data_IF_304499861856
#
_entry.id   IF_304499861856
#
_cell.length_a   1.000
_cell.length_b   1.000
_cell.length_c   1.000
_cell.angle_alpha   90.00
_cell.angle_beta   90.00
_cell.angle_gamma   90.00
#
_symmetry.space_group_name_H-M   'P 1'
#
loop_
_entity.id
_entity.type
_entity.pdbx_description
1 polymer ?
#
# COMPACT_ATOMS: atom_id res chain seq x y z
N UNK A 1 4.33 -31.97 51.37
CA UNK A 1 4.02 -30.84 50.93
C UNK A 1 4.68 -30.47 49.24
N UNK A 2 3.44 -30.50 48.06
CA UNK A 2 4.29 -30.43 47.13
C UNK A 2 2.88 -29.73 46.44
N UNK A 3 3.48 -28.62 46.51
CA UNK A 3 2.46 -27.68 45.71
C UNK A 3 2.70 -27.13 44.15
N UNK A 4 2.10 -27.67 43.58
CA UNK A 4 2.04 -27.69 42.13
C UNK A 4 1.47 -26.39 41.57
N UNK A 5 2.08 -25.68 41.16
CA UNK A 5 2.11 -24.34 40.35
C UNK A 5 1.63 -24.61 38.96
N UNK A 6 0.11 -24.55 38.77
CA UNK A 6 -0.44 -24.08 37.26
C UNK A 6 -0.34 -23.25 36.59
N UNK A 7 0.78 -22.68 35.94
CA UNK A 7 1.19 -21.79 35.16
C UNK A 7 0.01 -21.40 34.26
N UNK A 8 -1.23 -20.99 34.23
CA UNK A 8 -2.01 -20.60 33.09
C UNK A 8 -1.09 -19.49 31.96
N UNK A 9 -0.87 -19.92 30.44
CA UNK A 9 -0.20 -19.41 29.72
C UNK A 9 -1.64 -18.74 28.83
N UNK A 10 -1.63 -17.49 29.24
CA UNK A 10 -2.75 -16.86 28.58
C UNK A 10 -2.03 -16.61 27.17
N UNK A 11 -2.42 -17.60 26.17
CA UNK A 11 -2.37 -17.18 24.52
C UNK A 11 -2.84 -16.15 24.21
N UNK A 12 -2.58 -14.82 24.29
CA UNK A 12 -3.13 -13.39 23.33
C UNK A 12 -3.40 -14.18 21.89
N UNK A 13 -4.30 -14.54 21.89
CA UNK A 13 -4.63 -14.57 20.26
C UNK A 13 -4.88 -13.04 19.80
N UNK A 14 -3.57 -12.55 19.11
CA UNK A 14 -4.14 -11.05 18.29
C UNK A 14 -5.74 -11.42 17.61
N UNK A 15 -6.45 -10.36 17.81
CA UNK A 15 -7.34 -10.06 17.20
C UNK A 15 -7.17 -9.59 15.50
N UNK A 16 -6.23 -9.84 14.78
CA UNK A 16 -5.71 -8.89 13.45
C UNK A 16 -7.57 -8.41 12.87
N UNK A 17 -7.26 -7.14 12.90
CA UNK A 17 -8.62 -6.34 12.83
C UNK A 17 -9.10 -6.85 11.50
N UNK A 18 -10.03 -7.03 11.83
CA UNK A 18 -10.57 -7.63 9.97
C UNK A 18 -10.75 -6.61 9.06
N UNK A 19 -10.39 -6.60 7.56
CA UNK A 19 -10.63 -5.51 6.95
C UNK A 19 -12.02 -5.31 6.49
N UNK A 20 -11.98 -4.03 6.11
CA UNK A 20 -13.20 -3.23 5.47
C UNK A 20 -13.92 -3.68 4.54
N UNK A 21 -14.71 -4.15 3.74
CA UNK A 21 -15.09 -4.18 2.19
C UNK A 21 -16.03 -3.22 2.07
N UNK A 22 -15.93 -2.65 0.94
CA UNK A 22 -17.18 -1.63 0.61
C UNK A 22 -18.20 -2.00 -0.34
N UNK A 23 -19.39 -1.89 -0.09
CA UNK A 23 -20.48 -2.38 -0.61
C UNK A 23 -20.40 -2.10 -2.49
N UNK A 24 -21.64 -2.73 -2.60
CA UNK A 24 -21.45 -2.61 -4.17
C UNK A 24 -22.17 -1.62 -4.63
N UNK A 25 -23.04 -1.01 -4.12
CA UNK A 25 -23.45 0.23 -4.70
C UNK A 25 -22.59 1.60 -4.74
N UNK A 26 -21.18 1.62 -4.85
CA UNK A 26 -19.98 2.51 -4.23
C UNK A 26 -20.31 3.23 -3.01
N UNK A 27 -21.06 3.27 -2.15
CA UNK A 27 -21.01 3.62 -0.64
C UNK A 27 -19.31 2.72 0.17
N UNK A 28 -18.30 3.80 0.08
CA UNK A 28 -17.18 3.51 0.79
C UNK A 28 -17.04 4.34 2.04
N UNK A 29 -16.57 3.65 3.74
CA UNK A 29 -16.50 4.07 4.78
C UNK A 29 -14.69 4.91 4.65
N UNK A 30 -14.68 6.12 5.10
CA UNK A 30 -13.67 6.69 5.51
C UNK A 30 -13.04 6.47 6.68
N UNK A 31 -11.85 6.46 6.99
CA UNK A 31 -10.92 6.63 8.37
C UNK A 31 -10.31 7.88 8.22
N UNK A 32 -10.35 8.65 9.31
CA UNK A 32 -9.99 9.58 9.29
C UNK A 32 -8.79 9.98 9.36
N UNK A 33 -7.65 10.54 8.62
CA UNK A 33 -6.26 11.08 8.42
C UNK A 33 -5.20 10.97 9.89
N UNK A 34 -6.44 11.99 11.06
CA UNK A 34 -5.58 12.31 12.15
C UNK A 34 -5.79 11.13 13.07
N UNK A 35 -6.84 10.09 12.62
CA UNK A 35 -6.52 8.78 13.45
C UNK A 35 -5.58 8.20 13.27
N UNK A 36 -4.85 8.38 12.29
CA UNK A 36 -3.48 7.68 11.68
C UNK A 36 -2.21 8.34 11.94
N UNK A 37 -2.24 9.78 12.51
CA UNK A 37 -1.79 10.46 13.05
C UNK A 37 -1.12 11.51 12.00
N UNK A 38 -1.47 11.17 10.82
CA UNK A 38 -1.67 11.69 9.61
C UNK A 38 -1.59 13.81 9.42
N UNK A 39 -0.75 14.20 9.48
CA UNK A 39 -0.49 15.74 9.45
C UNK A 39 -1.15 16.74 8.17
N UNK A 40 -2.22 17.16 8.15
CA UNK A 40 -2.92 17.99 7.07
C UNK A 40 -1.53 18.77 6.54
N UNK A 41 -0.40 19.17 7.04
CA UNK A 41 0.71 19.90 5.86
C UNK A 41 1.29 19.07 4.97
N UNK A 42 1.48 17.52 5.65
CA UNK A 42 2.01 16.87 5.11
C UNK A 42 1.06 16.26 3.94
N UNK A 43 -0.26 15.91 4.23
CA UNK A 43 -1.05 15.55 3.17
C UNK A 43 -1.42 16.61 2.12
N UNK A 44 -1.18 18.35 2.20
CA UNK A 44 -1.30 18.92 1.31
C UNK A 44 -0.33 19.04 1.02
N UNK A 45 1.29 18.47 0.78
CA UNK A 45 2.28 18.39 -0.14
C UNK A 45 2.24 17.66 -0.37
N UNK A 46 1.77 16.19 -0.24
CA UNK A 46 1.00 15.05 -1.21
C UNK A 46 0.51 15.50 -2.53
N UNK A 47 -0.66 16.21 -1.83
CA UNK A 47 -1.63 16.45 -2.99
C UNK A 47 -0.89 17.60 -4.02
N UNK A 48 0.16 17.97 -3.30
CA UNK A 48 0.76 19.88 -4.52
C UNK A 48 1.86 18.49 -5.15
N UNK A 49 2.38 17.41 -4.77
CA UNK A 49 3.33 16.76 -5.43
C UNK A 49 2.47 15.57 -6.45
N UNK A 50 1.51 15.06 -6.14
CA UNK A 50 0.50 14.36 -7.41
C UNK A 50 -0.22 15.08 -8.25
N UNK A 51 -0.17 16.45 -7.76
CA UNK A 51 -1.01 17.43 -8.82
C UNK A 51 -0.16 17.95 -10.03
N UNK A 52 1.05 18.83 -9.38
CA UNK A 52 2.96 18.22 -9.88
C UNK A 52 3.31 17.28 -11.19
N UNK A 53 3.08 16.03 -10.65
CA UNK A 53 2.82 15.00 -11.17
C UNK A 53 1.61 14.35 -12.16
N UNK A 54 1.11 15.33 -12.56
CA UNK A 54 -0.17 15.31 -13.83
C UNK A 54 -0.64 13.93 -13.44
N UNK A 55 -0.71 13.66 -12.15
CA UNK A 55 -1.82 12.79 -11.50
C UNK A 55 -3.82 13.32 -12.07
N UNK A 56 -4.15 12.12 -11.66
CA UNK A 56 -5.73 12.51 -11.98
C UNK A 56 -6.67 11.90 -11.03
N UNK A 57 -6.08 10.74 -10.16
CA UNK A 57 -6.81 10.78 -9.09
C UNK A 57 -5.26 10.22 -8.01
N UNK A 58 -5.61 10.20 -6.56
CA UNK A 58 -5.06 9.12 -6.03
C UNK A 58 -5.52 9.21 -5.03
N UNK A 59 -6.01 7.19 -4.79
CA UNK A 59 -6.73 6.91 -3.36
C UNK A 59 -5.75 6.45 -2.36
N UNK A 60 -5.65 6.08 -1.58
CA UNK A 60 -5.29 5.75 -0.41
C UNK A 60 -6.19 5.35 0.77
N UNK A 61 -6.16 3.68 0.87
CA UNK A 61 -6.89 2.89 1.52
C UNK A 61 -6.05 2.64 2.83
N UNK A 62 -6.32 2.14 3.90
CA UNK A 62 -5.87 1.73 4.86
C UNK A 62 -6.86 0.68 5.89
N UNK A 63 -6.68 -0.31 5.96
CA UNK A 63 -7.62 -1.62 6.67
C UNK A 63 -9.02 -1.98 6.05
N UNK A 64 -9.05 -1.28 4.27
CA UNK A 64 -9.79 -1.15 3.05
C UNK A 64 -10.61 -0.21 3.50
N UNK A 65 -10.20 1.31 4.71
CA UNK A 65 -11.28 2.19 4.19
C UNK A 65 -10.39 3.58 3.56
N UNK A 66 -11.31 4.63 3.16
CA UNK A 66 -10.80 5.64 2.70
C UNK A 66 -10.22 6.33 3.67
N UNK A 67 -8.67 6.66 3.37
CA UNK A 67 -8.49 7.71 3.98
C UNK A 67 -7.54 9.33 3.63
N UNK A 68 -7.37 9.09 2.30
CA UNK A 68 -7.41 10.13 1.65
C UNK A 68 -7.53 9.59 -0.01
N UNK A 69 -8.49 10.74 -0.71
CA UNK A 69 -9.57 10.70 -1.67
C UNK A 69 -9.57 11.86 -2.40
N UNK A 70 -8.52 12.21 -3.82
CA UNK A 70 -8.49 13.54 -3.84
C UNK A 70 -8.60 12.84 -5.88
N UNK A 71 -9.14 13.78 -6.49
CA UNK A 71 -8.94 14.08 -7.76
C UNK A 71 -8.53 15.54 -8.20
N UNK A 72 -7.88 15.38 -9.64
CA UNK A 72 -7.50 16.79 -10.07
C UNK A 72 -8.03 17.23 -11.58
N UNK A 73 -7.83 18.46 -11.18
CA UNK A 73 -8.07 19.13 -12.57
C UNK A 73 -9.77 19.15 -12.98
N UNK A 74 -9.98 18.42 -14.03
CA UNK A 74 -11.68 18.10 -14.47
C UNK A 74 -12.25 16.53 -13.61
N UNK A 75 -11.23 16.32 -13.08
CA UNK A 75 -11.58 14.31 -12.89
C UNK A 75 -12.30 14.78 -11.58
N UNK A 76 -13.39 13.47 -11.97
CA UNK A 76 -14.38 13.15 -10.76
C UNK A 76 -13.89 12.03 -10.07
N UNK A 77 -14.93 11.38 -9.17
CA UNK A 77 -14.87 9.88 -8.60
C UNK A 77 -15.42 8.85 -9.82
N UNK A 78 -16.50 9.47 -10.39
CA UNK A 78 -16.64 8.56 -11.87
C UNK A 78 -15.76 8.78 -13.16
N UNK A 79 -14.92 9.65 -12.79
CA UNK A 79 -13.79 10.03 -14.24
C UNK A 79 -13.31 8.37 -14.61
N UNK A 80 -13.18 7.96 -15.48
CA UNK A 80 -12.92 6.71 -16.10
C UNK A 80 -11.41 7.37 -16.65
N UNK A 81 -10.09 6.49 -16.68
CA UNK A 81 -9.00 6.13 -17.15
C UNK A 81 -8.42 4.60 -17.41
N UNK A 82 -7.53 4.64 -18.04
CA UNK A 82 -7.14 3.27 -18.28
C UNK A 82 -5.73 2.99 -17.55
N UNK A 83 -5.45 1.68 -17.45
CA UNK A 83 -4.73 1.17 -16.44
C UNK A 83 -3.33 0.58 -16.88
N UNK A 84 -2.94 1.38 -18.31
CA UNK A 84 -1.70 0.53 -19.44
C UNK A 84 -1.47 -1.07 -18.76
N UNK A 85 -0.73 -0.95 -18.68
CA UNK A 85 0.22 -2.25 -17.86
C UNK A 85 -0.16 -2.42 -16.45
N UNK A 86 -0.49 -2.00 -15.82
CA UNK A 86 -1.33 -2.08 -14.75
C UNK A 86 -2.44 -3.34 -14.88
N UNK A 87 -3.25 -3.06 -15.71
CA UNK A 87 -4.48 -4.13 -16.47
C UNK A 87 -3.41 -5.98 -16.52
N UNK A 88 -1.94 -6.00 -16.41
CA UNK A 88 -1.41 -7.29 -16.52
C UNK A 88 -1.76 -7.72 -15.53
N UNK A 89 -1.41 -7.57 -13.65
CA UNK A 89 -1.67 -8.13 -12.78
C UNK A 89 -3.13 -8.30 -12.60
N UNK A 90 -4.44 -7.87 -13.53
CA UNK A 90 -5.41 -8.16 -13.54
C UNK A 90 -5.98 -9.58 -14.16
N UNK A 91 -4.92 -9.47 -15.37
CA UNK A 91 -5.36 -10.67 -16.30
C UNK A 91 -4.66 -11.52 -15.73
N UNK A 92 -2.98 -11.43 -14.85
CA UNK A 92 -2.78 -12.82 -14.05
C UNK A 92 -4.19 -13.22 -12.85
N UNK A 93 -4.50 -12.30 -12.38
CA UNK A 93 -6.01 -12.61 -11.31
C UNK A 93 -6.60 -13.49 -12.23
N UNK A 94 -7.10 -13.15 -13.48
CA UNK A 94 -8.35 -14.03 -14.38
C UNK A 94 -7.52 -15.39 -14.73
N UNK A 95 -6.55 -15.66 -15.23
CA UNK A 95 -5.79 -16.68 -15.51
C UNK A 95 -5.96 -17.34 -14.26
N UNK A 96 -5.35 -16.98 -13.43
CA UNK A 96 -5.63 -17.65 -11.56
C UNK A 96 -7.10 -18.21 -11.17
N UNK A 97 -7.93 -17.70 -11.64
CA UNK A 97 -9.17 -18.16 -11.35
C UNK A 97 -9.61 -19.14 -12.54
N UNK A 98 -9.00 -18.83 -13.66
CA UNK A 98 -9.44 -19.82 -14.85
C UNK A 98 -8.79 -21.34 -14.50
N UNK A 99 -7.32 -21.08 -13.89
CA UNK A 99 -6.82 -22.09 -13.31
C UNK A 99 -7.82 -22.88 -12.47
N UNK A 100 -7.85 -22.04 -11.69
CA UNK A 100 -8.58 -22.38 -9.98
C UNK A 100 -10.07 -23.18 -10.13
N UNK A 101 -10.83 -22.95 -11.60
CA UNK A 101 -12.04 -23.53 -12.06
C UNK A 101 -11.75 -24.66 -12.94
N UNK A 102 -10.83 -25.48 -13.01
CA UNK A 102 -9.96 -26.06 -13.75
C UNK A 102 -10.21 -25.86 -15.51
N UNK A 103 -10.88 -24.55 -15.91
CA UNK A 103 -10.47 -24.16 -17.56
C UNK A 103 -8.81 -24.31 -18.08
N UNK A 104 -8.04 -24.12 -17.40
CA UNK A 104 -6.69 -24.16 -18.04
C UNK A 104 -5.49 -24.95 -16.93
N UNK A 105 -4.39 -25.08 -16.97
CA UNK A 105 -3.38 -25.48 -16.27
C UNK A 105 -2.55 -24.72 -16.64
N UNK A 106 -2.03 -23.77 -16.01
CA UNK A 106 -0.66 -22.86 -16.17
C UNK A 106 0.75 -23.56 -16.76
N UNK A 107 0.49 -24.49 -16.81
CA UNK A 107 1.71 -25.66 -17.02
C UNK A 107 1.57 -26.42 -18.29
N UNK A 108 0.52 -26.34 -18.84
CA UNK A 108 -0.28 -26.33 -19.86
C UNK A 108 0.62 -25.26 -21.19
N UNK A 109 1.30 -26.41 -22.08
CA UNK A 109 1.66 -25.66 -23.65
C UNK A 109 0.71 -24.58 -23.99
N UNK A 110 0.96 -23.62 -24.34
CA UNK A 110 0.36 -22.02 -24.57
C UNK A 110 -0.03 -22.85 -26.82
N UNK A 111 0.47 -23.97 -27.17
CA UNK A 111 0.00 -23.93 -28.16
C UNK A 111 -1.16 -25.18 -27.81
N UNK A 112 -1.87 -25.56 -26.85
CA UNK A 112 -2.83 -26.22 -26.71
C UNK A 112 -3.89 -25.24 -26.82
N UNK A 113 -4.15 -23.85 -26.42
CA UNK A 113 -5.31 -23.04 -26.54
C UNK A 113 -4.84 -22.27 -27.89
N UNK A 114 -3.87 -21.49 -28.25
CA UNK A 114 -3.45 -21.02 -29.26
C UNK A 114 -3.33 -21.86 -30.86
N UNK A 115 -3.47 -22.85 -30.88
CA UNK A 115 -2.84 -23.63 -31.96
C UNK A 115 -1.04 -24.39 -32.14
N UNK A 116 -1.00 -25.05 -33.27
CA UNK A 116 0.58 -24.31 -33.30
C UNK A 116 0.68 -23.57 -34.32
N UNK A 117 2.16 -23.08 -34.49
CA UNK A 117 2.10 -22.12 -34.80
C UNK A 117 1.91 -20.48 -34.96
N UNK A 118 1.16 -20.49 -33.69
CA UNK A 118 0.99 -19.30 -33.22
C UNK A 118 2.68 -18.33 -33.06
N UNK A 119 3.95 -19.27 -33.21
CA UNK A 119 5.06 -18.30 -33.20
C UNK A 119 6.14 -18.99 -34.18
N UNK A 120 6.84 -17.93 -34.70
CA UNK A 120 7.88 -18.65 -35.84
C UNK A 120 9.00 -19.58 -35.02
N UNK A 121 8.59 -20.29 -33.94
CA UNK A 121 10.06 -20.90 -33.34
C UNK A 121 9.73 -22.20 -33.86
N UNK A 122 10.86 -23.16 -33.71
CA UNK A 122 10.87 -24.24 -33.93
C UNK A 122 9.47 -25.57 -33.52
N UNK A 123 9.19 -26.42 -34.04
CA UNK A 123 7.52 -26.39 -33.19
C UNK A 123 8.31 -27.37 -31.83
N UNK A 124 9.22 -27.99 -31.52
CA UNK A 124 9.85 -28.49 -30.54
C UNK A 124 10.05 -27.50 -29.32
N UNK A 125 10.42 -26.67 -29.89
CA UNK A 125 10.45 -24.78 -29.01
C UNK A 125 9.41 -24.66 -29.12
N UNK A 126 8.44 -24.13 -29.63
CA UNK A 126 7.26 -23.98 -29.29
C UNK A 126 6.44 -24.57 -28.13
N UNK A 127 6.74 -26.00 -28.11
CA UNK A 127 5.99 -26.56 -27.56
C UNK A 127 6.55 -26.39 -25.39
N UNK A 128 7.94 -25.72 -26.02
CA UNK A 128 8.08 -25.56 -24.21
C UNK A 128 7.95 -24.43 -23.76
N UNK A 129 6.89 -23.43 -24.45
CA UNK A 129 6.30 -22.13 -24.25
C UNK A 129 5.15 -22.58 -23.74
N UNK A 130 4.93 -21.95 -22.20
CA UNK A 130 4.09 -22.52 -21.27
C UNK A 130 3.17 -21.03 -20.87
N UNK A 131 2.01 -21.04 -20.08
CA UNK A 131 0.83 -20.41 -20.08
C UNK A 131 1.94 -19.45 -19.32
N UNK A 132 2.33 -19.93 -17.60
CA UNK A 132 3.05 -19.53 -16.85
C UNK A 132 4.35 -18.89 -17.15
N UNK A 133 4.98 -19.43 -18.45
CA UNK A 133 6.32 -18.59 -19.26
C UNK A 133 5.65 -17.29 -19.90
N UNK A 134 4.47 -16.93 -19.72
CA UNK A 134 4.33 -15.37 -20.62
C UNK A 134 3.65 -14.82 -19.43
N UNK A 135 3.18 -15.61 -18.47
CA UNK A 135 2.98 -14.99 -16.79
C UNK A 135 4.15 -14.51 -15.92
N UNK A 136 4.87 -15.09 -15.90
CA UNK A 136 6.61 -14.53 -15.81
C UNK A 136 7.19 -14.06 -16.41
N UNK A 137 7.01 -13.78 -17.55
CA UNK A 137 8.01 -13.44 -18.54
C UNK A 137 9.44 -13.83 -19.18
N UNK A 138 9.17 -15.30 -19.22
CA UNK A 138 10.10 -16.02 -19.65
C UNK A 138 10.09 -16.78 -20.60
N UNK A 139 9.09 -16.47 -21.75
CA UNK A 139 8.90 -17.20 -22.98
C UNK A 139 10.30 -17.21 -23.97
N UNK A 140 11.47 -16.97 -23.96
CA UNK A 140 12.53 -17.11 -24.54
C UNK A 140 12.44 -16.85 -25.85
N UNK A 141 11.31 -16.10 -26.55
CA UNK A 141 11.00 -15.37 -27.78
C UNK A 141 12.25 -13.99 -27.75
N UNK A 142 11.95 -13.96 -29.46
CA UNK A 142 13.05 -12.74 -29.31
C UNK A 142 12.33 -11.29 -29.16
N UNK A 143 13.33 -10.52 -28.19
CA UNK A 143 12.97 -9.10 -27.78
C UNK A 143 14.03 -8.38 -28.85
N UNK A 144 14.57 -8.73 -29.58
CA UNK A 144 15.34 -7.61 -30.52
C UNK A 144 14.66 -7.27 -31.96
N UNK A 145 12.98 -8.18 -31.76
CA UNK A 145 12.25 -7.43 -32.78
C UNK A 145 11.95 -6.18 -32.60
N UNK A 146 11.56 -5.42 -34.16
CA UNK A 146 11.01 -3.96 -34.34
C UNK A 146 9.92 -3.10 -33.39
N UNK A 147 8.88 -4.70 -33.27
CA UNK A 147 8.17 -4.68 -32.41
C UNK A 147 7.40 -5.32 -31.31
N UNK A 148 8.00 -5.23 -30.10
CA UNK A 148 7.83 -6.11 -28.80
C UNK A 148 6.10 -5.94 -28.89
N UNK A 149 5.24 -5.11 -29.42
CA UNK A 149 3.28 -5.53 -29.08
C UNK A 149 3.52 -6.85 -29.93
N UNK A 150 3.58 -6.57 -31.13
CA UNK A 150 3.49 -7.27 -32.54
C UNK A 150 2.89 -8.89 -32.02
N UNK A 151 1.58 -9.16 -32.41
CA UNK A 151 1.19 -10.56 -31.73
C UNK A 151 1.60 -11.64 -32.75
N UNK A 152 1.42 -10.73 -34.01
CA UNK A 152 1.29 -11.97 -35.24
C UNK A 152 2.64 -12.92 -34.96
N UNK A 153 2.56 -14.77 -35.36
CA UNK A 153 3.30 -15.14 -35.52
C UNK A 153 4.81 -14.87 -35.90
N UNK A 154 4.81 -14.38 -37.52
CA UNK A 154 6.27 -13.77 -38.05
C UNK A 154 6.80 -12.73 -36.89
N UNK A 155 6.09 -12.22 -36.10
CA UNK A 155 6.80 -11.01 -34.83
C UNK A 155 7.49 -12.09 -33.63
N UNK A 156 7.17 -13.04 -33.40
CA UNK A 156 7.69 -13.97 -31.77
C UNK A 156 8.17 -15.14 -32.73
N UNK A 157 9.78 -14.53 -32.67
CA UNK A 157 11.21 -15.40 -33.30
C UNK A 157 11.75 -16.25 -31.73
N UNK A 158 11.94 -17.64 -32.43
CA UNK A 158 12.69 -18.40 -31.16
C UNK A 158 14.16 -17.32 -31.29
N UNK A 159 14.24 -16.95 -29.81
CA UNK A 159 15.52 -17.12 -29.46
C UNK A 159 16.29 -17.69 -28.67
N UNK A 160 15.53 -18.40 -27.52
CA UNK A 160 16.04 -19.41 -26.88
C UNK A 160 15.02 -20.28 -26.52
N UNK A 161 14.99 -21.00 -25.03
CA UNK A 161 13.96 -21.83 -24.53
C UNK A 161 13.42 -21.15 -23.53
N UNK A 162 12.19 -21.47 -23.26
CA UNK A 162 11.24 -21.00 -22.35
C UNK A 162 12.07 -21.26 -20.89
N UNK A 163 11.75 -20.51 -20.48
CA UNK A 163 12.15 -20.15 -18.68
C UNK A 163 13.92 -19.58 -18.58
N UNK A 164 14.50 -19.61 -19.90
CA UNK A 164 16.21 -19.64 -19.66
C UNK A 164 16.38 -18.11 -19.59
N UNK A 165 15.76 -17.15 -19.96
CA UNK A 165 15.92 -15.70 -20.23
C UNK A 165 14.63 -14.64 -19.00
N UNK A 166 14.73 -14.05 -18.33
CA UNK A 166 13.27 -12.76 -18.23
C UNK A 166 13.97 -11.68 -19.13
N UNK A 167 12.49 -11.36 -20.40
CA UNK A 167 12.40 -9.87 -20.61
C UNK A 167 10.78 -9.60 -20.54
N UNK A 168 10.81 -8.14 -20.65
CA UNK A 168 9.27 -7.69 -20.29
C UNK A 168 9.12 -7.50 -21.56
N UNK A 169 8.72 -8.91 -22.42
CA UNK A 169 8.09 -8.73 -23.77
C UNK A 169 6.59 -8.49 -24.19
N UNK A 170 6.44 -7.46 -24.45
CA UNK A 170 4.45 -7.82 -24.09
C UNK A 170 3.93 -8.45 -25.11
N UNK A 171 4.06 -8.84 -26.43
CA UNK A 171 3.55 -9.69 -27.39
C UNK A 171 2.83 -10.79 -26.39
N UNK A 172 3.84 -11.51 -26.24
CA UNK A 172 3.83 -12.88 -25.30
C UNK A 172 2.31 -12.71 -24.40
N UNK A 173 2.61 -11.51 -23.64
CA UNK A 173 1.51 -11.52 -22.50
C UNK A 173 -0.08 -11.16 -23.13
N UNK A 174 0.07 -10.38 -24.20
CA UNK A 174 -1.15 -10.09 -25.14
C UNK A 174 -2.17 -11.13 -25.09
N UNK A 175 -1.43 -12.48 -25.89
CA UNK A 175 -1.76 -13.49 -26.00
C UNK A 175 -2.64 -14.52 -25.22
N UNK A 176 -2.63 -13.95 -24.14
CA UNK A 176 -2.94 -14.45 -22.40
C UNK A 176 -4.70 -14.40 -22.43
N UNK A 177 -5.05 -12.76 -23.34
CA UNK A 177 -6.28 -12.73 -23.74
C UNK A 177 -7.05 -14.24 -24.50
N UNK A 178 -6.19 -14.60 -25.28
CA UNK A 178 -7.07 -15.23 -26.34
C UNK A 178 -6.49 -17.08 -25.55
N UNK A 179 -5.67 -17.08 -24.73
CA UNK A 179 -5.98 -17.84 -24.26
C UNK A 179 -6.66 -17.99 -22.63
N UNK A 180 -7.14 -17.29 -22.56
CA UNK A 180 -8.45 -17.60 -21.66
C UNK A 180 -9.68 -17.33 -22.28
N UNK A 181 -9.80 -16.80 -23.47
CA UNK A 181 -11.08 -16.72 -24.32
C UNK A 181 -10.95 -18.11 -24.81
N UNK A 182 -10.08 -19.04 -25.26
CA UNK A 182 -10.51 -20.19 -26.05
C UNK A 182 -10.79 -21.18 -24.43
N UNK A 183 -10.15 -21.08 -23.32
CA UNK A 183 -9.93 -22.07 -22.25
C UNK A 183 -11.76 -21.85 -21.75
N UNK A 184 -12.10 -20.55 -21.12
CA UNK A 184 -13.13 -20.33 -20.74
C UNK A 184 -14.69 -20.40 -21.78
N UNK A 185 -13.92 -20.72 -23.16
CA UNK A 185 -15.45 -20.18 -23.91
C UNK A 185 -16.62 -18.44 -24.32
N UNK A 186 -15.58 -17.96 -23.16
CA UNK A 186 -16.35 -16.46 -22.76
C UNK A 186 -15.05 -15.58 -23.46
N UNK A 187 -16.05 -14.22 -23.78
CA UNK A 187 -15.21 -13.34 -24.20
C UNK A 187 -14.40 -12.54 -22.76
N UNK A 188 -13.29 -12.14 -22.77
CA UNK A 188 -12.31 -11.45 -21.83
C UNK A 188 -13.00 -10.17 -20.80
N UNK A 189 -13.69 -9.36 -21.88
CA UNK A 189 -15.05 -8.73 -20.60
C UNK A 189 -16.14 -9.33 -19.53
N UNK A 190 -16.73 -10.35 -20.76
CA UNK A 190 -17.65 -11.24 -19.84
C UNK A 190 -16.85 -11.96 -18.97
N UNK A 191 -15.76 -13.12 -19.07
CA UNK A 191 -15.24 -13.62 -18.00
C UNK A 191 -15.02 -12.69 -16.62
N UNK A 192 -14.04 -11.32 -16.99
CA UNK A 192 -13.92 -10.24 -16.25
C UNK A 192 -15.37 -10.31 -15.02
N UNK A 193 -16.08 -10.29 -15.98
CA UNK A 193 -17.34 -9.33 -15.12
C UNK A 193 -17.77 -10.27 -14.37
N UNK A 194 -18.34 -11.78 -14.69
CA UNK A 194 -18.65 -12.64 -14.01
C UNK A 194 -17.75 -13.11 -12.95
N UNK A 195 -16.50 -13.31 -13.02
CA UNK A 195 -15.61 -13.55 -11.89
C UNK A 195 -15.39 -12.47 -10.54
N UNK A 196 -15.55 -10.72 -11.27
CA UNK A 196 -15.71 -9.70 -10.06
C UNK A 196 -16.62 -9.04 -9.98
N UNK A 197 -17.72 -8.64 -10.75
CA UNK A 197 -18.27 -7.71 -11.15
C UNK A 197 -19.66 -8.22 -9.37
N UNK A 198 -20.05 -9.26 -9.41
CA UNK A 198 -20.99 -10.18 -8.60
C UNK A 198 -19.82 -10.34 -6.86
N UNK A 199 -18.69 -10.59 -7.08
CA UNK A 199 -18.45 -10.54 -5.85
C UNK A 199 -17.44 -9.40 -5.19
N UNK A 200 -17.16 -8.41 -5.96
CA UNK A 200 -16.21 -7.21 -5.35
C UNK A 200 -17.07 -6.26 -5.84
N UNK A 201 -18.44 -5.78 -6.56
CA UNK A 201 -18.64 -5.13 -7.33
C UNK A 201 -17.76 -4.27 -8.10
N UNK A 202 -17.05 -5.05 -8.61
CA UNK A 202 -16.17 -4.06 -9.84
C UNK A 202 -17.14 -4.16 -11.20
N UNK A 203 -16.47 -2.54 -11.46
CA UNK A 203 -16.70 -2.09 -12.72
C UNK A 203 -15.82 -2.14 -13.96
N UNK A 204 -15.87 -2.19 -15.25
CA UNK A 204 -15.37 -1.28 -16.14
C UNK A 204 -15.12 -2.46 -17.21
N UNK A 205 -14.05 -2.05 -18.29
CA UNK A 205 -14.07 -2.49 -18.99
C UNK A 205 -12.41 -2.43 -20.05
N UNK A 206 -12.41 -3.97 -20.69
CA UNK A 206 -11.25 -4.31 -21.74
C UNK A 206 -11.41 -3.37 -23.01
N UNK A 207 -10.57 -2.64 -23.48
CA UNK A 207 -10.84 -2.05 -24.59
C UNK A 207 -9.46 -2.37 -25.37
N UNK A 208 -9.09 -3.11 -26.46
CA UNK A 208 -7.69 -3.21 -27.67
C UNK A 208 -6.50 -3.71 -25.89
N UNK A 209 -7.04 -4.49 -25.32
CA UNK A 209 -6.43 -5.36 -24.36
C UNK A 209 -5.73 -4.06 -23.18
N UNK A 210 -6.16 -3.06 -22.69
CA UNK A 210 -6.10 -1.90 -22.04
C UNK A 210 -7.45 -2.20 -21.28
N UNK A 211 -7.72 -2.21 -19.61
CA UNK A 211 -8.38 -1.90 -19.03
C UNK A 211 -8.66 -0.48 -18.64
N UNK A 212 -10.26 -0.57 -19.00
CA UNK A 212 -10.50 0.68 -18.03
C UNK A 212 -11.56 1.00 -17.02
N UNK A 213 -11.23 1.74 -16.21
CA UNK A 213 -12.17 2.28 -14.63
C UNK A 213 -11.64 3.33 -14.44
N UNK A 214 -12.88 3.41 -13.39
CA UNK A 214 -12.48 5.11 -12.33
C UNK A 214 -11.60 4.47 -11.20
N UNK A 215 -10.96 5.44 -10.13
CA UNK A 215 -10.49 4.91 -9.36
C UNK A 215 -10.37 4.19 -8.10
N UNK A 216 -12.15 4.34 -8.08
CA UNK A 216 -12.34 3.52 -6.78
C UNK A 216 -12.26 1.49 -7.35
N UNK A 217 -12.41 1.57 -8.82
CA UNK A 217 -12.29 0.19 -9.45
C UNK A 217 -10.88 -0.19 -9.09
N UNK A 218 -10.16 0.36 -9.37
CA UNK A 218 -8.58 0.11 -8.94
C UNK A 218 -8.50 -0.28 -7.81
N UNK A 219 -8.82 0.49 -6.48
CA UNK A 219 -8.58 0.12 -5.12
C UNK A 219 -9.23 -0.97 -4.77
N UNK A 220 -10.35 -1.21 -5.23
CA UNK A 220 -11.40 -2.89 -5.37
C UNK A 220 -10.49 -3.95 -5.45
N UNK A 221 -9.58 -3.36 -6.87
CA UNK A 221 -8.93 -4.90 -6.88
C UNK A 221 -7.58 -4.50 -5.80
N UNK A 222 -7.02 -3.67 -5.82
CA UNK A 222 -6.15 -3.49 -4.76
C UNK A 222 -6.28 -4.42 -3.31
N UNK A 223 -7.50 -4.09 -2.77
CA UNK A 223 -8.02 -4.38 -1.76
C UNK A 223 -8.34 -5.84 -1.80
N UNK A 224 -8.76 -6.57 -2.89
CA UNK A 224 -8.90 -7.92 -3.06
C UNK A 224 -7.10 -8.74 -2.59
N UNK A 225 -5.96 -7.93 -3.88
CA UNK A 225 -5.07 -8.20 -3.58
C UNK A 225 -4.40 -8.85 -2.31
N UNK A 226 -4.87 -7.50 -1.20
CA UNK A 226 -4.34 -7.35 -0.21
C UNK A 226 -5.12 -8.40 0.77
N UNK A 227 -6.59 -8.73 0.46
CA UNK A 227 -7.30 -9.55 1.36
C UNK A 227 -7.08 -11.26 0.63
N UNK A 228 -5.79 -11.10 0.01
CA UNK A 228 -5.37 -12.65 -0.60
C UNK A 228 -6.72 -13.06 -1.51
N UNK A 229 -7.08 -12.55 -2.24
CA UNK A 229 -8.41 -12.97 -2.53
C UNK A 229 -9.59 -13.48 -2.29
N UNK A 230 -9.67 -12.70 -0.79
CA UNK A 230 -11.02 -12.93 -0.11
C UNK A 230 -11.87 -11.79 0.02
N UNK A 231 -13.26 -11.76 -0.36
CA UNK A 231 -13.74 -10.69 -0.18
C UNK A 231 -15.06 -10.61 0.61
N UNK A 232 -15.22 -9.83 1.63
CA UNK A 232 -16.44 -10.69 2.81
C UNK A 232 -16.87 -12.04 3.16
N UNK A 233 -16.12 -12.41 3.27
CA UNK A 233 -15.72 -14.18 3.52
C UNK A 233 -15.97 -14.54 2.31
N UNK A 234 -16.19 -14.38 1.07
CA UNK A 234 -15.49 -14.95 -0.26
C UNK A 234 -14.88 -15.22 -0.58
N UNK A 235 -14.44 -16.55 -0.86
CA UNK A 235 -13.28 -16.49 -1.51
C UNK A 235 -13.42 -16.44 -2.53
N UNK A 236 -12.50 -15.35 -3.44
CA UNK A 236 -12.81 -14.71 -5.14
C UNK A 236 -12.22 -15.71 -5.94
N UNK A 237 -10.36 -15.83 -5.65
CA UNK A 237 -9.52 -16.70 -5.99
C UNK A 237 -9.01 -17.18 -4.28
N UNK A 238 -9.46 -18.89 -4.14
CA UNK A 238 -8.62 -19.55 -2.87
C UNK A 238 -7.56 -20.28 -3.80
N UNK A 239 -7.07 -20.69 -4.40
CA UNK A 239 -5.50 -20.73 -4.61
C UNK A 239 -4.54 -20.05 -4.19
N UNK A 240 -4.07 -20.29 -2.96
CA UNK A 240 -3.15 -19.58 -1.84
C UNK A 240 -1.63 -19.75 -2.74
N UNK A 241 -1.48 -20.79 -2.97
CA UNK A 241 -0.34 -21.18 -4.41
C UNK A 241 0.01 -19.84 -5.36
N UNK A 242 -0.88 -20.17 -5.99
CA UNK A 242 -1.10 -19.28 -7.18
C UNK A 242 -0.83 -17.16 -6.71
N UNK A 243 -1.85 -17.11 -5.96
CA UNK A 243 -1.79 -15.59 -5.07
C UNK A 243 -0.54 -15.66 -4.68
N UNK A 244 0.56 -16.09 -3.85
CA UNK A 244 1.64 -16.48 -3.48
C UNK A 244 2.59 -15.75 -4.54
N UNK A 245 2.42 -16.36 -5.87
CA UNK A 245 3.34 -16.59 -7.35
C UNK A 245 3.23 -15.40 -7.62
N UNK A 246 1.94 -14.74 -7.69
CA UNK A 246 1.81 -13.19 -7.59
C UNK A 246 2.30 -12.14 -7.01
N UNK A 247 2.90 -12.65 -5.48
CA UNK A 247 3.13 -11.80 -4.85
C UNK A 247 4.24 -12.19 -4.10
N UNK A 248 5.01 -12.92 -4.26
CA UNK A 248 6.55 -13.16 -4.26
C UNK A 248 6.85 -13.80 -5.73
N UNK A 249 8.16 -13.66 -5.43
CA UNK A 249 9.30 -14.15 -6.45
C UNK A 249 9.19 -15.38 -7.30
N UNK A 250 8.71 -15.82 -8.36
CA UNK A 250 7.73 -16.58 -9.25
C UNK A 250 9.30 -17.68 -9.80
N UNK A 251 10.44 -16.76 -9.53
CA UNK A 251 11.45 -16.89 -10.94
C UNK A 251 12.75 -16.44 -10.02
N UNK A 252 14.27 -17.16 -10.62
CA UNK A 252 15.19 -16.59 -10.14
C UNK A 252 16.18 -15.62 -11.02
N UNK A 253 15.78 -15.79 -12.35
CA UNK A 253 15.53 -14.48 -13.00
C UNK A 253 15.61 -13.20 -12.61
N UNK A 254 14.63 -12.69 -12.86
CA UNK A 254 14.01 -11.61 -12.05
C UNK A 254 13.10 -11.59 -10.96
N UNK A 255 14.14 -11.72 -9.60
CA UNK A 255 13.72 -12.32 -8.20
C UNK A 255 12.37 -10.82 -7.77
N UNK A 256 12.44 -9.34 -8.61
CA UNK A 256 11.40 -8.76 -8.39
C UNK A 256 10.19 -8.87 -9.01
N UNK A 257 10.13 -9.98 -10.29
CA UNK A 257 8.60 -10.41 -10.29
C UNK A 257 8.28 -11.80 -10.63
N UNK A 258 6.71 -11.37 -10.14
CA UNK A 258 5.73 -12.95 -9.81
C UNK A 258 5.26 -12.86 -10.96
N UNK A 259 3.83 -13.56 -10.72
CA UNK A 259 2.98 -13.54 -12.14
C UNK A 259 2.38 -12.12 -12.25
N UNK A 260 2.81 -11.81 -13.90
CA UNK A 260 2.40 -10.10 -14.37
C UNK A 260 2.44 -9.10 -13.00
N UNK A 261 3.23 -9.32 -11.88
CA UNK A 261 3.30 -8.31 -10.30
C UNK A 261 3.95 -8.25 -10.09
N UNK A 262 4.87 -7.01 -10.01
CA UNK A 262 6.20 -6.23 -9.32
C UNK A 262 6.47 -6.53 -7.98
N UNK A 263 7.66 -6.70 -7.51
CA UNK A 263 7.70 -7.27 -6.40
C UNK A 263 9.09 -5.97 -5.70
N UNK A 264 8.60 -5.45 -4.59
CA UNK A 264 9.49 -4.71 -3.84
C UNK A 264 10.58 -5.86 -2.81
N UNK A 265 11.46 -4.69 -2.33
CA UNK A 265 12.36 -5.78 -1.34
C UNK A 265 13.43 -6.54 -2.03
N UNK A 266 13.12 -6.90 -2.90
CA UNK A 266 13.87 -8.43 -3.75
C UNK A 266 15.78 -7.36 -3.59
N UNK A 267 16.44 -8.15 -3.82
CA UNK A 267 18.22 -8.32 -3.96
C UNK A 267 18.39 -7.47 -5.12
N UNK A 268 18.05 -7.58 -6.01
CA UNK A 268 17.67 -6.96 -7.53
C UNK A 268 16.41 -7.50 -8.17
N UNK A 269 16.54 -6.47 -9.53
CA UNK A 269 15.70 -6.38 -10.51
C UNK A 269 15.96 -6.41 -11.78
N UNK A 270 15.05 -6.79 -13.23
CA UNK A 270 15.10 -6.20 -14.26
C UNK A 270 14.50 -5.15 -14.96
N UNK A 271 14.31 -3.88 -15.13
CA UNK A 271 13.85 -3.15 -15.51
C UNK A 271 13.37 -3.31 -16.89
N UNK A 272 11.89 -2.89 -17.32
CA UNK A 272 11.27 -3.17 -18.96
C UNK A 272 11.93 -2.43 -20.18
N UNK A 273 12.91 -2.91 -21.14
CA UNK A 273 13.22 -2.59 -22.25
C UNK A 273 14.70 -3.02 -21.84
N UNK A 274 15.58 -3.22 -20.82
CA UNK A 274 16.56 -3.64 -20.77
C UNK A 274 16.85 -5.03 -20.19
N UNK A 275 17.73 -6.06 -21.00
CA UNK A 275 17.98 -7.07 -20.18
C UNK A 275 19.51 -7.42 -19.21
N UNK A 276 19.59 -6.39 -18.44
CA UNK A 276 20.11 -6.39 -16.91
C UNK A 276 19.54 -6.05 -16.06
N UNK A 277 20.09 -6.66 -15.03
CA UNK A 277 20.07 -6.41 -14.00
C UNK A 277 20.75 -5.46 -12.53
N UNK A 278 19.97 -4.71 -12.13
CA UNK A 278 19.73 -4.03 -11.19
C UNK A 278 20.43 -4.36 -9.61
N UNK A 279 21.05 -3.93 -8.87
CA UNK A 279 20.87 -4.26 -7.36
C UNK A 279 20.08 -3.75 -6.63
N UNK A 280 19.44 -3.91 -5.67
CA UNK A 280 18.61 -3.42 -4.76
C UNK A 280 16.89 -3.36 -4.86
N UNK A 281 16.11 -2.97 -4.23
CA UNK A 281 14.83 -3.21 -4.30
C UNK A 281 14.31 -1.83 -5.56
N UNK A 282 13.39 -2.07 -6.35
CA UNK A 282 13.12 -1.34 -7.16
C UNK A 282 12.33 0.04 -6.75
N UNK A 283 11.83 0.45 -5.61
CA UNK A 283 11.65 1.47 -4.43
C UNK A 283 12.14 1.16 -3.15
N UNK A 284 13.31 1.44 -3.01
CA UNK A 284 13.82 1.96 -1.91
C UNK A 284 13.30 2.42 -0.48
N UNK A 285 12.35 3.37 -0.53
CA UNK A 285 12.33 3.55 0.31
C UNK A 285 10.84 3.59 0.49
N UNK A 286 10.36 2.24 0.03
CA UNK A 286 9.06 1.61 0.23
C UNK A 286 9.36 0.29 0.94
N UNK A 287 7.91 -0.13 1.83
CA UNK A 287 8.29 -1.46 2.54
C UNK A 287 8.61 -2.81 1.95
N UNK A 288 9.25 -3.36 2.21
CA UNK A 288 10.06 -4.14 1.44
C UNK A 288 8.84 -5.22 0.73
N UNK A 289 8.09 -5.77 1.35
CA UNK A 289 6.53 -6.66 1.13
C UNK A 289 5.77 -5.92 0.05
N UNK A 290 5.75 -4.49 -0.01
CA UNK A 290 5.34 -3.38 -1.22
C UNK A 290 5.21 -4.63 -2.21
N UNK A 291 4.06 -4.82 -3.01
CA UNK A 291 4.10 -5.32 -4.65
C UNK A 291 2.93 -4.41 -4.91
N UNK A 292 3.48 -4.25 -6.89
CA UNK A 292 2.29 -3.98 -7.61
C UNK A 292 1.80 -3.75 -8.72
N UNK A 293 0.88 -3.79 -9.23
CA UNK A 293 0.34 -3.46 -10.21
C UNK A 293 0.87 -1.72 -11.03
N UNK A 294 1.62 -1.97 -12.24
CA UNK A 294 2.38 -0.75 -12.47
C UNK A 294 2.31 -0.84 -14.33
N UNK A 295 1.54 0.17 -14.31
CA UNK A 295 1.45 0.62 -16.07
C UNK A 295 2.30 1.67 -16.44
N UNK A 296 2.75 1.80 -17.74
CA UNK A 296 2.97 2.88 -18.24
C UNK A 296 2.13 4.32 -17.59
N UNK A 297 2.94 5.48 -17.55
CA UNK A 297 2.42 6.73 -17.11
C UNK A 297 2.32 6.68 -15.78
N UNK A 298 2.48 5.46 -15.24
CA UNK A 298 2.53 5.94 -13.73
C UNK A 298 1.24 5.44 -13.41
N UNK A 299 0.19 4.17 -13.93
CA UNK A 299 -0.82 3.79 -13.25
C UNK A 299 -0.35 2.96 -12.74
N UNK A 300 -0.82 2.65 -11.10
CA UNK A 300 -0.45 2.40 -10.00
C UNK A 300 -1.35 1.80 -9.14
N UNK A 301 -1.31 0.51 -8.66
CA UNK A 301 -1.71 0.09 -7.75
C UNK A 301 -0.78 -0.76 -7.01
N UNK A 302 -0.77 -0.02 -5.37
CA UNK A 302 0.60 -0.83 -4.73
C UNK A 302 -0.53 -1.25 -3.64
N UNK A 303 0.16 -2.21 -3.27
CA UNK A 303 -0.32 -3.44 -1.93
C UNK A 303 0.45 -3.38 -0.99
N UNK A 304 0.62 -2.91 0.31
CA UNK A 304 1.27 -3.35 1.49
C UNK A 304 0.77 -4.15 2.60
N UNK A 305 0.92 -5.46 2.44
CA UNK A 305 0.42 -6.45 3.12
C UNK A 305 0.87 -6.06 5.17
N UNK A 306 2.04 -5.82 5.20
CA UNK A 306 2.22 -5.13 6.68
C UNK A 306 1.82 -4.03 7.31
N UNK A 307 1.40 -3.25 6.46
CA UNK A 307 0.48 -1.98 6.79
C UNK A 307 -0.52 -1.95 6.47
N UNK A 308 -1.63 -3.11 5.71
CA UNK A 308 -3.03 -3.12 5.68
C UNK A 308 -3.55 -2.25 4.37
N UNK A 309 -2.25 -1.50 3.88
CA UNK A 309 -2.32 -0.35 3.15
C UNK A 309 -2.63 -0.76 1.15
N UNK A 310 -3.61 0.65 0.91
CA UNK A 310 -3.37 0.41 -0.52
C UNK A 310 -3.55 1.15 -1.24
N UNK A 311 -2.41 1.89 -1.95
CA UNK A 311 -2.61 3.07 -3.01
C UNK A 311 -2.71 2.72 -4.35
N UNK A 312 -3.48 3.42 -4.96
CA UNK A 312 -3.74 4.20 -6.11
C UNK A 312 -3.26 4.76 -6.89
N UNK A 313 -3.27 5.48 -7.83
CA UNK A 313 -2.70 6.36 -8.67
C UNK A 313 -3.36 6.64 -10.02
N UNK A 314 -4.00 6.50 -10.95
CA UNK A 314 -4.51 7.36 -12.37
C UNK A 314 -3.57 8.69 -12.90
N UNK A 315 -3.35 8.93 -13.88
CA UNK A 315 -2.32 10.03 -14.42
C UNK A 315 -1.92 9.70 -15.82
N UNK A 316 -1.39 11.07 -15.96
CA UNK A 316 -0.52 11.47 -16.97
C UNK A 316 1.04 10.78 -16.85
N UNK A 317 1.92 10.48 -17.72
CA UNK A 317 3.28 10.79 -17.14
C UNK A 317 3.59 11.48 -16.36
N UNK A 318 4.38 10.52 -15.20
CA UNK A 318 4.61 11.82 -13.80
C UNK A 318 6.39 12.79 -14.27
N UNK A 319 7.15 12.12 -15.17
CA UNK A 319 8.67 12.48 -15.50
C UNK A 319 8.62 12.18 -16.98
N UNK A 320 9.49 11.92 -18.13
CA UNK A 320 9.56 12.13 -19.66
C UNK A 320 10.35 10.50 -19.36
N UNK A 321 9.94 9.55 -18.52
CA UNK A 321 10.45 7.87 -18.61
C UNK A 321 8.64 7.72 -18.46
N UNK A 322 8.92 6.70 -19.89
CA UNK A 322 7.50 6.21 -20.27
C UNK A 322 7.12 4.44 -19.92
N UNK A 323 7.94 4.39 -18.85
CA UNK A 323 8.49 2.43 -18.46
C UNK A 323 7.08 2.52 -17.50
N UNK A 324 7.33 0.80 -17.08
CA UNK A 324 6.10 0.38 -16.38
C UNK A 324 6.99 0.73 -14.80
N UNK A 325 8.16 1.30 -14.85
CA UNK A 325 9.09 1.74 -13.38
C UNK A 325 9.61 2.82 -13.99
N UNK A 326 9.68 4.01 -12.73
CA UNK A 326 9.90 5.12 -13.27
C UNK A 326 10.77 5.98 -11.53
N UNK A 327 11.01 7.16 -11.24
CA UNK A 327 11.44 8.32 -10.46
C UNK A 327 10.11 8.05 -9.54
N UNK A 328 9.18 8.98 -10.33
CA UNK A 328 7.90 8.51 -9.53
C UNK A 328 7.43 8.23 -8.09
N UNK A 329 7.90 6.80 -8.55
CA UNK A 329 7.35 5.75 -7.26
C UNK A 329 8.42 6.48 -5.98
N UNK A 330 9.66 5.88 -6.20
CA UNK A 330 10.24 6.63 -5.03
C UNK A 330 10.02 7.88 -4.41
N UNK A 331 9.50 8.99 -5.54
CA UNK A 331 9.27 10.50 -5.00
C UNK A 331 7.97 10.31 -4.09
N UNK A 332 7.13 9.50 -4.99
CA UNK A 332 5.75 8.98 -4.21
C UNK A 332 5.97 8.91 -2.79
N UNK A 333 6.89 7.85 -2.20
CA UNK A 333 6.81 7.00 -1.06
C UNK A 333 7.64 7.82 -0.38
N UNK A 334 8.49 9.04 -0.54
CA UNK A 334 9.06 10.19 0.19
C UNK A 334 8.19 10.70 1.11
N UNK A 335 6.43 10.71 0.09
CA UNK A 335 5.51 11.63 0.64
C UNK A 335 5.28 11.12 1.56
N UNK A 336 4.80 9.85 1.05
CA UNK A 336 3.70 9.08 1.82
C UNK A 336 4.54 8.80 3.39
N UNK A 337 5.86 8.53 3.63
CA UNK A 337 6.24 7.97 4.50
C UNK A 337 6.40 9.33 5.31
N UNK A 338 6.20 10.74 4.97
CA UNK A 338 6.31 11.97 6.11
C UNK A 338 4.92 12.32 6.12
N UNK A 339 3.91 11.83 5.86
CA UNK A 339 2.58 11.76 6.27
C UNK A 339 2.52 11.98 8.08
N UNK A 340 2.67 11.26 8.77
CA UNK A 340 2.87 11.03 10.04
C UNK A 340 3.89 12.72 10.41
N UNK A 341 2.77 13.24 11.37
CA UNK A 341 3.30 14.40 12.06
C UNK A 341 4.86 13.78 12.66
N UNK A 342 5.67 14.82 12.20
CA UNK A 342 7.24 15.13 13.03
C UNK A 342 6.26 15.60 14.59
N UNK A 343 6.71 15.02 15.14
CA UNK A 343 6.08 15.98 16.73
C UNK A 343 6.86 16.44 16.35
N UNK A 344 7.34 17.47 16.76
CA UNK A 344 8.24 18.73 17.26
C UNK A 344 8.42 18.11 18.82
N UNK A 345 9.50 17.16 18.61
CA UNK A 345 9.82 17.16 19.66
C UNK A 345 10.58 17.92 20.54
N UNK A 346 9.92 19.12 21.14
CA UNK A 346 9.86 19.21 22.63
C UNK A 346 9.72 18.16 23.24
N UNK A 347 11.04 17.40 23.53
CA UNK A 347 10.84 17.01 24.79
C UNK A 347 9.78 17.38 25.64
N UNK A 348 8.99 16.97 26.07
CA UNK A 348 8.70 17.87 27.32
C UNK A 348 9.53 16.43 28.25
N UNK A 349 10.61 17.40 28.56
CA UNK A 349 11.52 17.51 29.91
C UNK A 349 10.29 17.39 30.64
N UNK A 350 10.11 16.02 31.00
CA UNK A 350 9.73 16.09 32.88
C UNK A 350 9.89 17.14 33.90
N UNK A 351 9.71 18.24 33.02
CA UNK A 351 9.83 19.29 34.03
C UNK A 351 9.34 20.37 34.99
N UNK A 352 7.54 19.38 34.69
CA UNK A 352 6.23 19.94 35.06
C UNK A 352 6.55 19.53 36.92
N UNK A 353 7.30 20.11 37.76
CA UNK A 353 7.24 19.80 38.71
C UNK A 353 5.86 19.08 39.41
N UNK A 354 6.14 18.26 39.66
CA UNK A 354 4.71 17.32 40.44
C UNK A 354 3.98 18.08 41.51
N UNK A 355 3.61 19.03 41.55
CA UNK A 355 2.62 19.68 41.97
C UNK A 355 1.07 19.17 43.32
N UNK A 356 1.02 18.54 43.87
CA UNK A 356 -0.15 18.13 44.27
C UNK A 356 -0.46 18.08 45.98
N UNK A 357 -2.09 17.97 45.83
CA UNK A 357 -3.41 18.32 45.03
C UNK A 357 -3.33 19.65 43.96
N UNK A 358 -3.98 19.49 42.77
CA UNK A 358 -3.31 20.93 42.10
C UNK A 358 -4.57 20.76 41.18
N UNK A 359 -6.04 21.37 41.57
CA UNK A 359 -6.25 22.34 42.28
C UNK A 359 -5.76 21.61 44.04
N UNK A 360 -6.36 22.54 44.74
CA UNK A 360 -6.20 22.51 46.36
C UNK A 360 -6.52 23.81 47.01
N UNK A 361 -7.29 23.83 48.35
CA UNK A 361 -7.72 24.46 48.83
C UNK A 361 -6.58 25.42 50.36
N UNK A 362 -5.33 25.15 49.42
CA UNK A 362 -4.54 25.99 50.04
C UNK A 362 -3.43 25.46 50.15
N UNK A 363 -3.47 23.87 50.52
CA UNK A 363 -2.32 23.47 50.36
C UNK A 363 -1.90 22.55 49.58
N UNK A 364 -0.58 22.53 48.99
CA UNK A 364 0.03 21.45 48.33
C UNK A 364 1.46 21.23 48.59
N UNK A 365 1.33 20.28 47.92
CA UNK A 365 3.09 18.95 48.60
C UNK A 365 3.56 19.20 47.14
N UNK A 366 4.67 19.14 47.12
CA UNK A 366 6.10 19.16 46.26
C UNK A 366 6.90 18.09 46.62
N UNK A 367 7.96 17.35 45.80
CA UNK A 367 8.73 16.48 46.12
C UNK A 367 10.08 17.22 47.11
N UNK A 368 10.34 16.81 47.70
CA UNK A 368 11.12 16.90 49.11
C UNK A 368 12.54 17.73 48.61
N UNK A 369 13.26 17.40 47.24
CA UNK A 369 14.29 17.89 46.17
C UNK A 369 13.98 18.89 46.11
N UNK A 370 13.01 19.85 46.13
CA UNK A 370 12.72 21.14 45.69
C UNK A 370 12.53 22.01 46.50
N UNK A 371 13.36 23.45 46.95
CA UNK A 371 12.53 24.46 47.27
C UNK A 371 11.86 25.40 46.54
N UNK A 372 10.85 26.03 47.10
CA UNK A 372 10.00 27.09 47.14
C UNK A 372 10.81 28.92 47.01
N UNK A 373 11.12 29.19 45.76
CA UNK A 373 11.89 30.93 45.90
C UNK A 373 10.72 31.38 45.93
N UNK A 374 9.45 31.63 45.05
CA UNK A 374 8.48 32.45 45.21
C UNK A 374 7.41 32.33 44.45
N UNK A 375 6.44 32.52 44.99
CA UNK A 375 4.85 32.31 44.41
C UNK A 375 4.56 33.80 43.84
N UNK A 376 3.65 33.75 42.72
CA UNK A 376 3.66 35.09 41.50
C UNK A 376 2.07 35.23 41.90
N UNK A 377 0.98 35.83 42.27
CA UNK A 377 -0.18 36.09 41.13
C UNK A 377 -0.09 36.27 39.77
N UNK A 378 -1.06 36.06 38.93
CA UNK A 378 -1.36 36.22 37.73
C UNK A 378 -0.63 37.78 37.65
N UNK A 379 -0.71 38.65 38.44
CA UNK A 379 -0.02 40.12 38.16
C UNK A 379 1.04 40.40 38.38
N UNK A 380 1.51 39.63 38.68
CA UNK A 380 3.29 39.40 38.86
C UNK A 380 3.57 39.30 39.85
N UNK A 381 2.75 39.62 41.48
CA UNK A 381 2.70 40.37 42.54
C UNK A 381 3.25 38.63 43.32
N UNK A 382 4.19 39.20 44.51
CA UNK A 382 4.82 38.21 45.11
C UNK A 382 4.10 38.17 45.99
N UNK A 383 3.47 36.54 46.65
CA UNK A 383 2.74 35.87 47.87
C UNK A 383 3.09 35.38 49.13
N UNK A 384 2.84 35.30 50.10
CA UNK A 384 3.47 35.10 51.01
C UNK A 384 3.03 33.59 51.28
N UNK A 385 4.37 32.70 51.06
CA UNK A 385 4.11 31.41 51.30
C UNK A 385 4.85 30.78 52.86
N UNK A 386 4.30 29.72 53.41
CA UNK A 386 5.58 28.66 53.97
C UNK A 386 5.28 27.69 53.50
N UNK A 387 6.79 26.70 53.05
CA UNK A 387 7.19 25.69 53.13
C UNK A 387 8.02 24.88 54.40
N UNK A 388 7.21 23.47 54.69
CA UNK A 388 7.76 22.55 55.75
C UNK A 388 8.01 21.67 55.45
N UNK A 389 8.56 21.24 54.59
CA UNK A 389 9.39 19.57 54.23
C UNK A 389 8.80 19.95 52.74
N UNK A 390 8.06 19.08 52.41
CA UNK A 390 7.05 18.92 51.27
C UNK A 390 5.86 19.59 50.65
N UNK A 391 5.41 19.65 52.40
CA UNK A 391 4.36 20.79 52.25
C UNK A 391 4.72 22.14 51.76
N UNK A 392 3.43 22.66 50.73
CA UNK A 392 3.91 24.27 50.94
C UNK A 392 2.22 24.88 51.51
N UNK A 393 2.00 26.24 51.98
CA UNK A 393 0.94 26.70 52.49
C UNK A 393 0.92 28.10 52.01
N UNK A 394 -0.19 28.60 52.17
CA UNK A 394 0.17 30.22 52.04
C UNK A 394 -0.15 31.09 53.93
N UNK A 395 0.28 32.15 53.65
CA UNK A 395 0.38 32.94 54.80
C UNK A 395 -1.26 33.45 55.55
N UNK A 396 -1.64 34.17 54.10
CA UNK A 396 -2.95 34.32 53.89
C UNK A 396 -3.96 33.66 53.05
N UNK A 397 -5.20 34.10 53.10
CA UNK A 397 -6.09 33.42 51.87
C UNK A 397 -6.32 34.35 51.13
N UNK A 398 -5.98 33.27 50.34
CA UNK A 398 -5.80 33.64 48.72
C UNK A 398 -6.49 32.58 47.64
N UNK A 399 -6.92 33.06 46.46
CA UNK A 399 -7.58 32.27 45.57
C UNK A 399 -7.29 32.61 44.08
N UNK A 400 -7.45 31.57 43.20
CA UNK A 400 -7.19 32.07 41.92
C UNK A 400 -5.46 30.77 41.44
N UNK A 401 -5.36 31.53 40.32
CA UNK A 401 -3.93 30.86 39.51
C UNK A 401 -2.69 31.58 39.69
N UNK A 402 -2.01 30.73 40.78
CA UNK A 402 -0.57 31.86 40.94
C UNK A 402 0.69 30.69 40.51
N UNK A 403 1.69 31.23 40.54
CA UNK A 403 3.08 30.84 39.43
C UNK A 403 3.97 30.54 40.77
N UNK A 404 4.40 29.58 41.24
CA UNK A 404 5.20 28.64 41.70
C UNK A 404 6.39 28.58 40.98
N UNK A 405 7.83 29.12 41.60
CA UNK A 405 8.70 29.44 41.28
C UNK A 405 9.99 28.40 42.48
N UNK A 406 10.57 27.93 41.60
CA UNK A 406 12.14 26.92 42.86
C UNK A 406 12.80 27.85 42.85
N UNK A 407 13.89 27.13 43.51
CA UNK A 407 15.73 27.51 43.47
C UNK A 407 16.08 27.16 42.12
N UNK A 408 15.92 26.30 41.78
CA UNK A 408 16.25 26.14 40.39
C UNK A 408 16.38 26.26 39.45
N UNK A 409 15.25 27.64 39.13
CA UNK A 409 14.77 27.98 37.83
C UNK A 409 13.31 27.91 37.45
N UNK A 410 13.20 26.14 37.62
CA UNK A 410 11.69 25.72 37.66
C UNK A 410 10.70 26.38 37.94
N UNK A 411 9.30 26.33 36.96
CA UNK A 411 7.99 26.82 37.67
C UNK A 411 6.82 26.06 37.44
N UNK A 412 5.84 26.23 38.06
CA UNK A 412 4.25 25.56 38.15
C UNK A 412 3.46 25.86 38.50
N UNK A 413 2.36 26.04 37.68
CA UNK A 413 0.95 26.54 37.78
C UNK A 413 0.45 25.98 38.96
N UNK A 414 0.11 26.46 40.14
CA UNK A 414 -1.00 26.23 41.17
C UNK A 414 -2.61 27.12 41.53
N UNK A 415 -3.64 26.06 41.53
CA UNK A 415 -4.92 26.84 41.21
C UNK A 415 -5.32 26.40 43.32
N UNK A 416 -6.07 27.52 43.78
CA UNK A 416 -5.96 27.38 45.04
C UNK A 416 -7.66 27.76 45.00
N UNK A 417 -8.37 26.83 45.30
CA UNK A 417 -9.99 26.83 45.09
C UNK A 417 -10.73 27.23 46.24
N UNK A 418 -11.83 27.38 46.30
CA UNK A 418 -12.82 28.03 47.67
C UNK A 418 -12.95 26.75 48.38
N UNK A 419 -12.95 26.17 49.67
CA UNK A 419 -13.50 25.15 50.31
C UNK A 419 -14.76 24.96 50.02
#
# INVERSE_FOLDING_TARGET
>A
MRKLLLFLILMSFGVKAQLYFPASNGSWDTLSPTRLNWCPPQIAALDSFALAAHSKSLLILKDGKIVHEAYYGSYTQDSVWYWASAGKTLMAFLIGKAQEEGLLDINDSTSQYLGRGWTSAPANKEALITIKDQLQMTTGLDYQVPNLDCTADSCLLYRMDAGTQWYYHNAPYLLLKDVLEQASGTGLNRYTQNTLAGSIGFRGLWLDNLYFSNARQMARFGLLLLAEGEWNGQKVLADTNYLRAMQQSSQSLNPAYGYLTWLNGKSSFIQPGLPISFNGPIIPNAPSDLYMAAGKNDQRIYVVPSQNLVVVRQGQAADSSALALSGFDSQLWSYINALNCQGIGLSEEESAIAVYPNPSEGEFYIPANHQVRAVYDLYGRQVAFRQEGSKLSFKEAVQGLFVLVLDNGSSALIHVQDR
#
